data_IF_385190671439
#
_entry.id   IF_385190671439
#
_cell.length_a   1.000
_cell.length_b   1.000
_cell.length_c   1.000
_cell.angle_alpha   90.00
_cell.angle_beta   90.00
_cell.angle_gamma   90.00
#
_symmetry.space_group_name_H-M   'P 1'
#
loop_
_entity.id
_entity.type
_entity.pdbx_description
1 polymer ?
#
# COMPACT_ATOMS: atom_id res chain seq x y z
N UNK A 1 -20.58 4.65 23.98
CA UNK A 1 -19.60 3.66 23.63
C UNK A 1 -19.22 3.71 22.47
N UNK A 2 -17.85 3.88 21.88
CA UNK A 2 -17.03 3.34 20.20
C UNK A 2 -16.19 2.36 20.55
N UNK A 3 -16.12 1.49 19.83
CA UNK A 3 -14.98 0.78 19.67
C UNK A 3 -14.38 0.48 18.33
N UNK A 4 -12.99 0.32 17.87
CA UNK A 4 -12.60 -0.01 16.95
C UNK A 4 -11.98 -1.00 16.78
N UNK A 5 -12.09 -1.92 15.54
CA UNK A 5 -11.22 -3.04 15.79
C UNK A 5 -10.95 -3.07 14.20
N UNK A 6 -9.54 -2.95 14.01
CA UNK A 6 -8.17 -3.17 13.04
C UNK A 6 -8.29 -4.75 12.82
N UNK A 7 -8.79 -5.30 11.55
CA UNK A 7 -8.76 -7.18 11.01
C UNK A 7 -7.91 -6.80 9.97
N UNK A 8 -7.70 -7.45 8.58
CA UNK A 8 -7.04 -7.92 7.74
C UNK A 8 -6.23 -6.50 7.33
N UNK A 9 -4.89 -6.81 7.14
CA UNK A 9 -4.00 -5.71 5.92
C UNK A 9 -4.04 -6.08 4.90
N UNK A 10 -3.82 -5.19 3.48
CA UNK A 10 -3.91 -5.73 2.67
C UNK A 10 -2.55 -4.11 1.73
N UNK A 11 -1.35 -4.76 1.48
CA UNK A 11 -0.56 -4.38 0.76
C UNK A 11 -1.06 -4.12 -0.93
N UNK A 12 -1.33 -3.30 -1.54
CA UNK A 12 -0.99 -3.47 -2.75
C UNK A 12 0.40 -2.83 -3.89
N UNK A 13 0.96 -3.34 -4.67
CA UNK A 13 2.34 -2.75 -5.89
C UNK A 13 2.52 -1.19 -5.59
N UNK A 14 3.54 -0.90 -5.08
CA UNK A 14 3.95 0.88 -5.53
C UNK A 14 3.02 1.12 -6.73
N UNK A 15 2.68 2.00 -6.42
CA UNK A 15 1.44 2.55 -7.51
C UNK A 15 1.54 4.40 -7.24
N UNK A 16 2.06 4.86 -8.43
CA UNK A 16 1.73 6.10 -8.47
C UNK A 16 0.76 6.54 -9.39
N UNK A 17 0.13 7.80 -9.05
CA UNK A 17 -0.91 8.72 -9.55
C UNK A 17 -0.78 9.45 -10.12
N UNK A 18 -1.14 9.24 -11.55
CA UNK A 18 -0.72 10.38 -12.91
C UNK A 18 -1.69 11.24 -12.70
N UNK A 19 -1.25 12.62 -13.24
CA UNK A 19 -1.73 14.13 -13.60
C UNK A 19 -3.59 13.82 -14.17
N UNK A 20 -3.58 12.75 -14.94
CA UNK A 20 -5.30 11.99 -15.43
C UNK A 20 -5.96 11.01 -14.55
N UNK A 21 -4.79 10.98 -13.44
CA UNK A 21 -5.33 10.60 -12.58
C UNK A 21 -5.80 8.83 -12.57
N UNK A 22 -4.78 8.38 -13.44
CA UNK A 22 -4.31 7.08 -14.14
C UNK A 22 -3.89 6.07 -12.60
N UNK A 23 -4.12 5.20 -12.09
CA UNK A 23 -2.69 4.75 -11.43
C UNK A 23 -1.97 3.23 -12.50
N UNK A 24 -0.17 3.78 -12.22
CA UNK A 24 0.59 3.24 -13.03
C UNK A 24 1.77 2.17 -11.79
N UNK A 25 1.70 1.62 -12.22
CA UNK A 25 2.96 0.57 -11.33
C UNK A 25 4.55 1.22 -11.08
N UNK A 26 4.72 1.74 -10.14
CA UNK A 26 6.37 2.40 -10.33
C UNK A 26 6.67 1.50 -10.30
N UNK A 27 8.19 2.26 -10.78
CA UNK A 27 9.25 1.16 -10.49
C UNK A 27 10.52 2.40 -9.89
N UNK A 28 11.47 1.52 -8.66
CA UNK A 28 12.38 2.52 -8.09
C UNK A 28 12.78 3.37 -8.80
N UNK A 29 13.62 3.32 -9.39
CA UNK A 29 14.60 3.76 -11.00
C UNK A 29 13.72 4.86 -11.12
N UNK A 30 12.35 5.03 -12.13
CA UNK A 30 11.26 5.91 -12.58
C UNK A 30 11.00 6.97 -11.24
N UNK A 31 10.86 6.47 -9.75
CA UNK A 31 10.43 7.01 -8.90
C UNK A 31 12.41 8.23 -7.93
N UNK A 32 13.01 7.52 -8.71
CA UNK A 32 14.11 8.35 -8.12
C UNK A 32 14.33 8.94 -9.42
N UNK A 33 14.26 9.37 -10.88
CA UNK A 33 14.91 9.91 -11.82
C UNK A 33 13.74 11.08 -12.20
N UNK A 34 12.12 10.81 -11.47
CA UNK A 34 11.09 11.94 -11.46
C UNK A 34 10.70 12.65 -9.68
N UNK A 35 12.07 12.24 -9.16
CA UNK A 35 12.25 12.83 -7.72
C UNK A 35 10.90 12.19 -6.89
N UNK A 36 9.70 11.68 -7.14
CA UNK A 36 9.09 10.70 -6.56
C UNK A 36 9.22 10.07 -5.16
N UNK A 37 8.72 9.52 -4.42
CA UNK A 37 8.23 8.95 -3.14
C UNK A 37 7.50 7.59 -3.85
N UNK A 38 8.30 6.83 -3.98
CA UNK A 38 8.47 4.98 -3.95
C UNK A 38 7.59 4.52 -3.06
N UNK A 39 6.55 4.38 -3.07
CA UNK A 39 5.49 3.74 -1.91
C UNK A 39 4.25 2.92 -2.58
N UNK A 40 3.36 2.41 -1.77
CA UNK A 40 2.89 1.26 -2.13
C UNK A 40 1.68 1.56 -0.73
N UNK A 41 0.33 1.65 -1.55
CA UNK A 41 -1.09 1.87 -0.94
C UNK A 41 -1.26 0.53 0.38
N UNK A 42 -1.04 0.94 1.16
CA UNK A 42 -2.07 0.32 2.36
C UNK A 42 -3.41 0.22 2.75
N UNK A 43 -4.30 -0.67 2.78
CA UNK A 43 -5.19 -0.66 2.89
C UNK A 43 -5.87 -1.68 4.47
N UNK A 44 -7.04 -1.76 5.42
CA UNK A 44 -6.97 -2.38 6.59
C UNK A 44 -8.65 -2.40 6.09
N UNK A 45 -9.11 -3.34 7.26
CA UNK A 45 -10.50 -3.29 7.09
C UNK A 45 -10.96 -2.95 8.92
N UNK A 46 -11.40 -2.08 8.68
CA UNK A 46 -11.83 -2.03 10.18
C UNK A 46 -13.17 -1.85 10.43
N UNK A 47 -13.66 -2.40 11.74
CA UNK A 47 -14.90 -2.61 12.24
C UNK A 47 -15.33 -1.76 13.20
N UNK A 48 -16.07 -0.83 13.11
CA UNK A 48 -16.63 -0.05 14.31
C UNK A 48 -17.97 -0.58 14.81
N UNK A 49 -17.75 -0.57 15.85
CA UNK A 49 -18.91 -0.93 17.36
C UNK A 49 -19.25 0.21 17.61
N UNK A 50 -20.34 0.65 17.51
CA UNK A 50 -21.19 1.71 18.35
C UNK A 50 -22.19 1.04 19.53
N UNK A 51 -22.05 1.04 20.32
CA UNK A 51 -23.16 1.16 21.49
C UNK A 51 -23.28 2.33 22.45
N UNK A 52 -24.86 2.08 22.59
CA UNK A 52 -25.43 3.28 22.81
C UNK A 52 -26.33 2.90 24.11
N UNK A 53 -26.60 3.24 25.20
CA UNK A 53 -27.38 2.55 26.29
C UNK A 53 -28.66 2.83 26.17
N UNK A 54 -29.56 1.15 26.07
CA UNK A 54 -30.50 1.25 26.07
C UNK A 54 -30.96 0.86 24.15
N UNK A 55 -30.42 0.36 23.47
CA UNK A 55 -29.61 0.57 21.90
C UNK A 55 -29.67 -1.02 22.12
N UNK A 56 -29.92 -1.99 20.66
CA UNK A 56 -28.78 -2.88 19.98
C UNK A 56 -27.28 -2.14 20.13
N UNK A 57 -26.67 -2.88 19.55
CA UNK A 57 -25.46 -2.38 19.60
C UNK A 57 -24.91 -2.57 17.78
N UNK A 58 -24.41 -1.68 17.60
CA UNK A 58 -24.30 -1.75 15.93
C UNK A 58 -22.93 -1.63 15.29
N UNK A 59 -23.22 -2.64 14.77
CA UNK A 59 -21.86 -3.04 14.16
C UNK A 59 -21.64 -2.54 12.20
N UNK A 60 -20.51 -2.08 11.92
CA UNK A 60 -20.38 -1.02 11.13
C UNK A 60 -19.26 -1.34 10.05
N UNK A 61 -19.33 -2.22 8.92
CA UNK A 61 -17.67 -2.51 8.65
C UNK A 61 -17.27 -1.86 7.25
N UNK A 62 -16.10 -1.66 7.52
CA UNK A 62 -14.90 -0.57 6.51
C UNK A 62 -14.51 -1.80 5.20
N UNK A 63 -14.59 -1.76 4.89
CA UNK A 63 -13.74 -3.10 3.98
C UNK A 63 -12.49 -2.12 3.22
N UNK A 64 -11.19 -2.51 3.16
CA UNK A 64 -10.25 -2.14 2.11
C UNK A 64 -9.94 -0.79 2.66
N UNK A 65 -10.38 -0.02 3.82
CA UNK A 65 -10.28 0.69 4.16
C UNK A 65 -8.14 1.95 3.55
N UNK A 66 -8.23 2.54 3.17
CA UNK A 66 -6.83 2.88 2.69
C UNK A 66 -6.47 4.02 4.07
N UNK A 67 -4.88 3.92 4.39
CA UNK A 67 -4.44 3.91 5.86
C UNK A 67 -3.23 4.94 5.79
N UNK A 68 -2.73 4.70 4.37
CA UNK A 68 -1.30 5.09 3.98
C UNK A 68 -0.47 4.66 2.82
N UNK A 69 0.53 5.51 3.10
CA UNK A 69 1.36 4.84 1.74
C UNK A 69 2.91 3.91 2.19
N UNK A 70 3.19 3.42 2.91
CA UNK A 70 4.56 2.70 3.36
C UNK A 70 5.34 1.86 2.04
N UNK A 71 6.24 2.47 2.30
CA UNK A 71 7.73 1.39 1.58
C UNK A 71 9.21 1.91 2.04
N UNK A 72 9.90 0.75 2.11
CA UNK A 72 11.28 0.95 1.66
C UNK A 72 11.71 0.38 0.41
N UNK A 73 12.83 1.04 0.02
CA UNK A 73 14.06 0.55 -1.24
C UNK A 73 13.96 -0.92 -0.67
N UNK A 74 14.04 -1.62 -1.87
CA UNK A 74 14.46 -3.14 -1.67
C UNK A 74 13.62 -4.11 -0.70
N UNK A 75 12.55 -3.49 -0.35
CA UNK A 75 11.17 -4.54 0.42
C UNK A 75 10.96 -5.93 -0.15
N UNK A 76 10.55 -6.86 -0.26
CA UNK A 76 10.42 -7.78 -0.68
C UNK A 76 9.43 -8.16 -2.54
N UNK A 77 9.45 -6.81 -2.98
CA UNK A 77 8.79 -6.67 -3.92
C UNK A 77 9.86 -6.73 -4.81
N UNK A 78 10.96 -6.30 -4.81
CA UNK A 78 12.32 -6.49 -5.71
C UNK A 78 12.46 -7.81 -5.71
N UNK A 79 12.56 -8.13 -4.55
CA UNK A 79 13.22 -9.79 -4.15
C UNK A 79 12.76 -10.85 -5.10
N UNK A 80 12.23 -10.85 -5.83
CA UNK A 80 11.63 -11.72 -6.38
C UNK A 80 11.65 -11.92 -7.77
N UNK A 81 12.60 -10.90 -8.69
CA UNK A 81 12.97 -11.29 -10.34
C UNK A 81 14.25 -11.43 -10.36
N UNK A 82 14.56 -11.89 -11.68
CA UNK A 82 15.24 -12.49 -11.76
C UNK A 82 16.28 -11.06 -12.37
N UNK A 83 18.16 -11.48 -12.44
CA UNK A 83 19.33 -10.89 -12.09
C UNK A 83 18.75 -10.31 -14.13
N UNK A 84 18.01 -10.59 -14.97
CA UNK A 84 17.60 -10.54 -16.15
C UNK A 84 16.49 -9.09 -16.07
N UNK A 85 15.58 -9.64 -15.31
CA UNK A 85 14.72 -8.59 -15.29
C UNK A 85 15.04 -7.42 -14.71
N UNK A 86 15.62 -7.78 -13.44
CA UNK A 86 16.37 -6.37 -12.52
C UNK A 86 16.74 -5.67 -13.94
N UNK A 87 17.93 -5.93 -14.77
CA UNK A 87 18.71 -5.80 -15.64
C UNK A 87 17.53 -4.43 -17.06
N UNK A 88 16.60 -5.31 -16.99
CA UNK A 88 15.23 -4.56 -17.98
C UNK A 88 15.02 -3.38 -17.85
N UNK A 89 14.58 -3.67 -16.15
CA UNK A 89 14.17 -2.83 -15.41
C UNK A 89 15.11 -1.41 -14.74
N UNK A 90 16.19 -1.60 -15.18
CA UNK A 90 17.42 -0.57 -15.11
C UNK A 90 17.76 -0.78 -13.70
N UNK A 91 17.68 -1.61 -12.89
CA UNK A 91 18.24 -1.50 -11.59
C UNK A 91 19.50 -2.60 -11.60
N UNK A 92 19.89 -2.38 -10.36
CA UNK A 92 21.85 -3.06 -10.75
C UNK A 92 21.41 -4.42 -9.71
N UNK A 93 21.36 -5.74 -10.24
CA UNK A 93 21.39 -6.88 -9.86
C UNK A 93 22.06 -6.82 -8.17
N UNK A 94 23.34 -5.75 -7.81
CA UNK A 94 24.40 -6.18 -7.07
C UNK A 94 24.48 -5.09 -5.93
N UNK A 95 23.40 -4.12 -6.44
CA UNK A 95 22.72 -3.11 -6.06
C UNK A 95 22.61 -3.90 -4.27
N UNK A 96 23.12 -3.54 -2.63
CA UNK A 96 23.10 -4.00 -1.32
C UNK A 96 21.52 -3.75 -0.99
#
# INVERSE_FOLDING_TARGET
RYLLKFEQIYLSKPTHWERDGAPSPMMPNEARLRNLTYSAPLYVDITKTVVKEGEEQIQIKHQKTFIGKPIMLRSTYLNGMSDRDLCELNECPLDP
#
